data_IF_559195932819
#
_entry.id   IF_559195932819
#
_cell.length_a   1.000
_cell.length_b   1.000
_cell.length_c   1.000
_cell.angle_alpha   90.00
_cell.angle_beta   90.00
_cell.angle_gamma   90.00
#
_symmetry.space_group_name_H-M   'P 1'
#
loop_
_entity.id
_entity.type
_entity.pdbx_description
1 polymer ?
#
# COMPACT_ATOMS: atom_id res chain seq x y z
N UNK A 1 -7.78 10.50 20.85
CA UNK A 1 -7.86 9.40 19.71
C UNK A 1 -9.23 9.31 19.14
N UNK A 2 -10.45 9.45 20.41
CA UNK A 2 -11.81 9.08 19.96
C UNK A 2 -12.26 10.47 19.21
N UNK A 3 -12.11 11.49 19.55
CA UNK A 3 -12.31 12.81 18.73
C UNK A 3 -11.91 12.94 17.11
N UNK A 4 -10.31 12.00 16.96
CA UNK A 4 -10.25 12.07 15.49
C UNK A 4 -10.44 10.79 14.74
N UNK A 5 -11.20 10.03 15.43
CA UNK A 5 -11.66 8.85 15.24
C UNK A 5 -13.43 9.19 14.35
N UNK A 6 -13.69 9.97 15.32
CA UNK A 6 -15.06 10.86 14.95
C UNK A 6 -15.07 11.84 14.01
N UNK A 7 -13.72 12.58 14.08
CA UNK A 7 -13.97 13.48 12.68
C UNK A 7 -13.84 12.59 10.88
N UNK A 8 -13.05 11.64 11.65
CA UNK A 8 -12.76 10.71 10.02
C UNK A 8 -14.11 10.33 9.77
N UNK A 9 -15.09 9.77 10.70
CA UNK A 9 -16.14 9.06 10.43
C UNK A 9 -17.28 9.82 9.63
N UNK A 10 -17.06 11.26 10.00
CA UNK A 10 -18.01 11.94 10.47
C UNK A 10 -17.60 13.12 9.09
N UNK A 11 -16.61 13.38 8.84
CA UNK A 11 -16.10 14.14 7.48
C UNK A 11 -16.58 13.64 6.06
N UNK A 12 -16.34 12.60 5.98
CA UNK A 12 -17.05 12.20 4.05
C UNK A 12 -18.72 12.25 4.22
N UNK A 13 -19.35 12.20 5.74
CA UNK A 13 -20.88 12.08 5.43
C UNK A 13 -21.06 13.47 5.41
N UNK A 14 -20.65 14.63 6.05
CA UNK A 14 -20.60 15.91 5.81
C UNK A 14 -20.47 16.64 4.26
N UNK A 15 -18.96 15.92 3.65
CA UNK A 15 -18.82 16.42 2.40
C UNK A 15 -20.08 15.80 1.51
N UNK A 16 -20.45 14.63 1.74
CA UNK A 16 -21.29 13.80 0.46
C UNK A 16 -22.87 14.56 0.18
N UNK A 17 -23.68 15.00 1.86
CA UNK A 17 -24.45 15.50 2.08
C UNK A 17 -24.05 17.35 1.68
N UNK A 18 -23.16 17.81 1.68
CA UNK A 18 -22.43 19.20 0.69
C UNK A 18 -22.71 19.25 -0.61
N UNK A 19 -22.41 18.45 -1.25
CA UNK A 19 -22.18 17.84 -2.88
C UNK A 19 -23.81 17.98 -3.03
N UNK A 20 -24.56 16.84 -2.48
CA UNK A 20 -25.74 16.40 -2.79
C UNK A 20 -26.81 17.81 -2.41
N UNK A 21 -26.11 18.77 -1.48
CA UNK A 21 -27.47 19.68 -1.54
C UNK A 21 -26.60 20.74 -2.35
N UNK A 22 -25.65 21.00 -2.85
CA UNK A 22 -25.45 21.85 -3.88
C UNK A 22 -25.78 21.70 -5.58
N UNK A 23 -25.67 20.10 -5.57
CA UNK A 23 -25.87 19.58 -6.54
C UNK A 23 -27.68 19.89 -6.96
N UNK A 24 -28.30 19.85 -5.62
CA UNK A 24 -29.91 19.96 -5.68
C UNK A 24 -30.36 21.39 -5.55
N UNK A 25 -29.58 22.47 -4.84
CA UNK A 25 -29.98 23.92 -5.31
C UNK A 25 -29.60 24.51 -6.85
N UNK A 26 -28.70 23.84 -7.61
CA UNK A 26 -28.64 23.80 -8.61
C UNK A 26 -29.49 23.23 -9.67
N UNK A 27 -30.18 22.61 -9.62
CA UNK A 27 -30.80 22.03 -10.39
C UNK A 27 -31.74 22.85 -12.10
N UNK A 28 -32.04 24.06 -11.44
CA UNK A 28 -32.82 24.85 -12.73
C UNK A 28 -31.51 25.44 -13.72
N UNK A 29 -30.48 25.36 -13.56
CA UNK A 29 -29.35 25.76 -14.56
C UNK A 29 -28.70 24.55 -15.30
N UNK A 30 -28.95 23.49 -15.07
CA UNK A 30 -28.27 22.53 -16.09
C UNK A 30 -27.57 21.34 -14.92
N UNK A 31 -28.58 21.35 -14.18
CA UNK A 31 -27.49 19.99 -12.53
C UNK A 31 -27.57 18.88 -13.21
N UNK A 32 -27.98 18.34 -14.57
CA UNK A 32 -27.13 17.04 -14.60
C UNK A 32 -25.63 17.36 -15.75
N UNK A 33 -25.63 18.22 -15.95
CA UNK A 33 -24.18 18.42 -16.49
C UNK A 33 -22.86 18.63 -15.49
N UNK A 34 -23.41 19.75 -14.42
CA UNK A 34 -22.58 19.79 -12.80
C UNK A 34 -22.25 18.48 -12.55
N UNK A 35 -23.38 17.53 -12.24
CA UNK A 35 -23.67 16.31 -11.33
C UNK A 35 -22.35 15.72 -12.16
N UNK A 36 -22.38 15.61 -13.48
CA UNK A 36 -21.46 14.77 -14.75
C UNK A 36 -20.09 15.04 -14.29
N UNK A 37 -20.24 16.43 -14.32
CA UNK A 37 -18.18 17.32 -14.13
C UNK A 37 -18.19 16.48 -13.00
N UNK A 38 -19.17 16.22 -11.89
CA UNK A 38 -18.28 16.52 -10.66
C UNK A 38 -18.39 14.84 -10.35
N UNK A 39 -18.72 13.77 -11.13
CA UNK A 39 -18.64 12.21 -11.02
C UNK A 39 -17.46 11.96 -11.57
N UNK A 40 -17.22 13.05 -12.93
CA UNK A 40 -16.21 12.75 -13.71
C UNK A 40 -14.77 12.76 -12.59
N UNK A 41 -14.67 14.10 -11.83
CA UNK A 41 -13.70 14.92 -11.11
C UNK A 41 -13.42 13.50 -10.32
N UNK A 42 -14.38 12.58 -9.34
CA UNK A 42 -14.35 11.90 -8.56
C UNK A 42 -13.36 10.82 -8.91
N UNK A 43 -13.79 10.20 -10.26
CA UNK A 43 -13.57 9.11 -10.86
C UNK A 43 -11.92 9.66 -11.13
N UNK A 44 -11.76 10.33 -11.68
CA UNK A 44 -10.01 10.88 -11.94
C UNK A 44 -9.46 11.07 -10.65
N UNK A 45 -9.66 11.29 -9.68
CA UNK A 45 -9.40 12.01 -8.26
C UNK A 45 -8.73 10.34 -7.60
N UNK A 46 -9.85 9.53 -7.59
CA UNK A 46 -10.10 8.20 -6.78
C UNK A 46 -8.58 7.36 -7.83
N UNK A 47 -8.77 7.39 -8.99
CA UNK A 47 -7.29 6.89 -9.75
C UNK A 47 -6.25 7.32 -9.83
N UNK A 48 -6.30 8.60 -9.67
CA UNK A 48 -4.97 9.20 -9.31
C UNK A 48 -4.28 8.86 -8.06
N UNK A 49 -5.48 8.86 -7.03
CA UNK A 49 -4.91 8.30 -5.40
C UNK A 49 -4.37 7.06 -5.91
N UNK A 50 -4.50 6.44 -6.69
CA UNK A 50 -4.67 4.77 -6.60
C UNK A 50 -3.54 4.74 -7.40
N UNK A 51 -3.53 5.50 -8.57
CA UNK A 51 -1.68 5.70 -8.95
C UNK A 51 -0.73 5.67 -8.34
N UNK A 52 -1.18 6.86 -7.33
CA UNK A 52 -0.10 7.47 -6.44
C UNK A 52 0.38 6.13 -5.52
N UNK A 53 -0.44 5.54 -4.57
CA UNK A 53 -0.56 4.84 -3.44
C UNK A 53 -0.10 3.39 -3.99
N UNK A 54 -0.10 3.26 -5.85
CA UNK A 54 1.26 2.08 -6.35
C UNK A 54 2.43 2.80 -6.72
N UNK A 55 2.66 3.88 -6.78
CA UNK A 55 4.14 4.42 -7.42
C UNK A 55 4.80 4.29 -6.02
N UNK A 56 4.48 5.27 -4.86
CA UNK A 56 5.25 5.21 -3.69
C UNK A 56 5.31 4.07 -3.14
N UNK A 57 4.85 2.44 -3.13
CA UNK A 57 4.89 1.52 -3.01
C UNK A 57 5.87 0.52 -4.10
N UNK A 58 5.56 0.70 -5.17
CA UNK A 58 6.77 0.51 -6.03
C UNK A 58 8.12 0.63 -5.50
N UNK A 59 8.45 2.24 -5.18
CA UNK A 59 9.54 2.96 -4.33
C UNK A 59 10.41 2.40 -3.67
N UNK A 60 9.21 1.80 -2.75
CA UNK A 60 9.30 1.46 -1.19
C UNK A 60 10.39 -0.16 -1.21
N UNK A 61 9.42 -0.73 -2.33
CA UNK A 61 9.70 -2.42 -2.54
C UNK A 61 10.93 -2.30 -3.35
N UNK A 62 11.41 -1.60 -4.47
CA UNK A 62 12.84 -0.86 -4.83
C UNK A 62 13.69 -0.93 -4.06
N UNK A 63 13.67 0.18 -3.39
CA UNK A 63 14.16 0.38 -2.16
C UNK A 63 14.61 -0.99 -0.98
N UNK A 64 13.80 -1.42 -1.01
CA UNK A 64 13.69 -2.98 -0.13
C UNK A 64 14.42 -4.31 -0.62
N UNK A 65 14.46 -3.87 -1.95
CA UNK A 65 15.18 -4.99 -3.26
C UNK A 65 16.97 -4.60 -3.15
N UNK A 66 17.13 -3.14 -3.11
CA UNK A 66 18.23 -2.54 -3.61
C UNK A 66 18.98 -2.90 -2.16
N UNK A 67 18.29 -2.54 -0.90
CA UNK A 67 19.06 -2.77 0.48
C UNK A 67 17.95 -2.86 1.28
N UNK A 68 17.98 -4.28 1.51
CA UNK A 68 17.00 -5.18 1.99
C UNK A 68 17.48 -4.58 3.88
N UNK A 69 16.37 -4.29 4.87
CA UNK A 69 15.94 -3.54 5.98
C UNK A 69 16.71 -4.34 6.89
N UNK A 70 16.73 -5.83 6.62
CA UNK A 70 16.73 -6.57 7.56
C UNK A 70 16.82 -6.49 8.85
N UNK A 71 16.79 -6.62 10.14
CA UNK A 71 16.36 -6.93 11.55
C UNK A 71 17.36 -8.49 11.46
N UNK A 72 18.62 -8.40 11.10
CA UNK A 72 19.29 -9.45 11.73
C UNK A 72 19.59 -9.62 13.29
N UNK A 73 18.46 -10.58 13.71
CA UNK A 73 19.02 -10.58 15.34
C UNK A 73 21.09 -11.30 15.54
N UNK A 74 21.06 -10.56 16.14
CA UNK A 74 22.74 -10.78 16.61
C UNK A 74 23.19 -12.48 16.83
N UNK A 75 24.33 -13.24 16.71
CA UNK A 75 24.98 -14.63 16.26
C UNK A 75 24.32 -14.80 18.21
N UNK A 76 24.77 -13.91 18.90
CA UNK A 76 24.55 -14.22 20.35
C UNK A 76 23.04 -14.11 21.04
N UNK A 77 22.59 -13.34 20.46
CA UNK A 77 20.95 -13.44 20.97
C UNK A 77 20.11 -14.48 19.83
N UNK A 78 20.67 -15.22 19.00
CA UNK A 78 20.18 -16.14 18.35
C UNK A 78 20.80 -18.00 18.97
N UNK A 79 21.91 -17.65 19.35
CA UNK A 79 22.84 -18.84 20.29
C UNK A 79 21.76 -18.83 22.00
N UNK A 80 21.51 -17.73 22.08
CA UNK A 80 20.93 -17.54 23.72
C UNK A 80 19.49 -17.98 23.22
N UNK A 81 18.72 -17.49 22.33
CA UNK A 81 17.23 -18.16 22.17
C UNK A 81 17.30 -19.91 21.26
N UNK A 82 18.24 -20.33 20.85
CA UNK A 82 18.17 -21.65 20.16
C UNK A 82 18.47 -22.42 21.85
N UNK A 83 19.50 -22.27 22.60
CA UNK A 83 19.87 -22.94 23.83
C UNK A 83 18.12 -22.65 24.70
N UNK A 84 17.83 -21.54 24.82
CA UNK A 84 16.98 -21.60 25.48
C UNK A 84 15.19 -22.16 24.57
N UNK A 85 15.79 -23.10 23.96
CA UNK A 85 14.01 -24.02 23.23
C UNK A 85 13.30 -23.57 22.88
N UNK A 86 13.68 -21.65 22.65
CA UNK A 86 12.61 -20.54 21.84
C UNK A 86 12.23 -20.64 19.91
N UNK A 87 13.29 -21.70 19.81
CA UNK A 87 13.26 -21.74 18.10
C UNK A 87 12.63 -23.29 17.85
N UNK A 88 11.43 -23.59 17.43
CA UNK A 88 10.86 -24.79 17.05
C UNK A 88 11.99 -25.61 16.00
N UNK A 89 11.92 -26.66 16.91
CA UNK A 89 13.14 -27.51 16.16
C UNK A 89 14.71 -27.29 16.57
N UNK A 90 14.50 -26.31 17.63
CA UNK A 90 16.59 -26.52 18.50
C UNK A 90 16.73 -27.56 18.87
N UNK A 91 17.82 -28.00 18.43
CA UNK A 91 18.49 -29.23 19.64
C UNK A 91 19.33 -28.71 20.40
N UNK A 92 19.16 -28.53 21.85
CA UNK A 92 19.94 -27.99 22.72
C UNK A 92 21.41 -28.20 23.21
N UNK A 93 22.39 -29.71 22.65
CA UNK A 93 23.09 -30.14 22.07
C UNK A 93 23.84 -29.67 20.91
N UNK A 94 23.88 -28.94 20.41
CA UNK A 94 24.21 -28.36 18.70
C UNK A 94 25.61 -28.02 19.01
N UNK A 95 26.84 -27.95 18.38
CA UNK A 95 28.14 -27.63 18.11
C UNK A 95 28.11 -25.99 17.93
N UNK A 96 29.15 -25.41 18.62
CA UNK A 96 28.97 -24.23 17.71
C UNK A 96 28.92 -23.77 16.57
N UNK A 97 30.05 -24.93 15.39
CA UNK A 97 30.36 -24.50 14.27
C UNK A 97 29.03 -24.47 13.84
N UNK A 98 27.77 -25.67 14.23
CA UNK A 98 26.68 -25.95 13.69
C UNK A 98 25.45 -24.83 13.93
N UNK A 99 26.02 -24.38 15.01
CA UNK A 99 24.94 -23.26 15.20
C UNK A 99 25.61 -21.77 14.16
N UNK A 100 26.49 -21.60 14.29
CA UNK A 100 26.90 -20.81 13.21
C UNK A 100 26.70 -21.01 11.73
N UNK A 101 26.94 -22.16 11.59
CA UNK A 101 26.14 -22.36 9.78
C UNK A 101 24.77 -22.52 9.88
N UNK A 102 24.32 -22.54 11.13
CA UNK A 102 22.51 -22.42 10.79
C UNK A 102 22.42 -20.76 10.89
N UNK A 103 22.76 -20.20 11.87
CA UNK A 103 22.80 -18.84 11.71
C UNK A 103 23.00 -18.09 10.43
N UNK A 104 24.00 -18.55 9.79
CA UNK A 104 24.20 -17.90 8.55
C UNK A 104 23.17 -18.47 7.50
N UNK A 105 22.69 -19.66 7.56
CA UNK A 105 21.39 -20.10 6.79
C UNK A 105 20.50 -19.30 6.93
N UNK A 106 20.30 -19.35 8.17
CA UNK A 106 19.10 -18.01 8.65
C UNK A 106 18.64 -17.11 7.87
N UNK A 107 19.97 -16.07 8.35
CA UNK A 107 20.16 -14.69 7.96
C UNK A 107 20.00 -15.11 5.98
N UNK A 108 20.38 -16.21 5.57
CA UNK A 108 20.37 -16.18 4.09
C UNK A 108 18.88 -16.06 3.87
N UNK A 109 18.13 -17.06 4.46
CA UNK A 109 16.71 -17.10 4.01
C UNK A 109 16.07 -15.81 4.41
N UNK A 110 16.71 -15.70 5.40
CA UNK A 110 15.84 -14.08 5.98
C UNK A 110 15.93 -13.20 4.57
N UNK A 111 17.19 -12.88 4.17
CA UNK A 111 17.27 -11.78 3.13
C UNK A 111 16.43 -12.18 1.43
N UNK A 112 16.95 -13.80 1.33
CA UNK A 112 15.35 -14.11 -0.10
C UNK A 112 14.27 -14.01 0.45
N UNK A 113 13.51 -14.21 1.83
CA UNK A 113 12.24 -13.94 2.15
C UNK A 113 11.84 -12.37 2.16
N UNK A 114 12.66 -11.72 2.37
CA UNK A 114 12.20 -10.25 2.45
C UNK A 114 12.34 -9.80 0.99
N UNK A 115 13.50 -9.82 -0.29
CA UNK A 115 13.69 -10.03 -1.38
C UNK A 115 12.33 -10.33 -2.38
N UNK A 116 11.83 -11.51 -1.98
CA UNK A 116 10.27 -12.18 -2.63
C UNK A 116 9.57 -11.54 -2.11
N UNK A 117 9.22 -11.00 -0.79
CA UNK A 117 8.83 -9.84 -0.71
C UNK A 117 8.44 -8.21 -1.12
N UNK A 118 9.63 -7.95 -1.25
CA UNK A 118 9.21 -6.99 -2.20
C UNK A 118 9.29 -7.16 -3.86
N UNK A 119 9.72 -8.16 -4.32
CA UNK A 119 9.46 -8.45 -5.64
C UNK A 119 7.30 -8.46 -5.50
N UNK A 120 7.07 -9.44 -4.94
CA UNK A 120 5.67 -9.48 -4.63
C UNK A 120 5.07 -8.31 -4.35
N UNK A 121 5.39 -6.90 -3.64
CA UNK A 121 4.90 -6.00 -3.28
C UNK A 121 5.04 -5.46 -4.56
N UNK A 122 6.02 -5.21 -5.87
CA UNK A 122 6.25 -4.30 -6.76
C UNK A 122 4.98 -5.12 -7.73
N UNK A 123 4.93 -6.53 -7.83
CA UNK A 123 3.98 -6.63 -9.02
C UNK A 123 2.36 -6.42 -8.54
N UNK A 124 1.97 -6.61 -7.24
CA UNK A 124 1.01 -6.09 -6.30
C UNK A 124 0.58 -4.46 -6.73
N UNK A 125 1.63 -3.87 -6.82
CA UNK A 125 1.49 -2.26 -6.76
C UNK A 125 1.58 -1.97 -8.57
N UNK A 126 1.95 -2.63 -9.20
CA UNK A 126 1.77 -2.30 -10.41
C UNK A 126 0.49 -2.64 -11.04
N UNK A 127 -0.48 -3.20 -10.54
CA UNK A 127 -1.64 -3.68 -10.59
C UNK A 127 -2.50 -2.13 -10.07
N UNK A 128 -1.80 -1.86 -8.94
CA UNK A 128 -2.72 -0.64 -8.50
C UNK A 128 -2.58 0.48 -9.76
N UNK A 129 -1.60 0.79 -10.49
CA UNK A 129 -1.70 1.73 -11.57
C UNK A 129 -2.07 1.09 -13.00
N UNK A 130 -1.55 -0.32 -13.20
CA UNK A 130 -2.32 -0.68 -14.40
C UNK A 130 -3.79 -1.10 -14.61
N UNK A 131 -4.82 -1.27 -13.21
CA UNK A 131 -6.08 -1.12 -13.62
C UNK A 131 -6.70 -0.04 -13.58
N UNK A 132 -6.75 1.34 -12.81
CA UNK A 132 -7.13 2.61 -12.67
C UNK A 132 -6.55 2.98 -14.55
N UNK A 133 -5.49 2.85 -14.92
CA UNK A 133 -5.19 3.53 -15.95
C UNK A 133 -6.19 3.41 -17.40
N UNK A 134 -6.71 2.42 -17.70
CA UNK A 134 -8.35 2.48 -18.65
C UNK A 134 -8.85 3.08 -18.23
N UNK A 135 -9.46 3.27 -16.83
CA UNK A 135 -10.44 4.37 -16.51
C UNK A 135 -9.97 5.86 -16.47
N UNK A 136 -9.11 5.91 -15.99
CA UNK A 136 -8.56 7.24 -16.23
C UNK A 136 -8.44 8.10 -17.37
N UNK A 137 -8.00 6.75 -18.51
CA UNK A 137 -8.04 7.43 -19.99
C UNK A 137 -9.34 7.63 -20.49
N UNK A 138 -10.37 6.78 -20.28
CA UNK A 138 -11.90 7.58 -20.79
C UNK A 138 -12.00 8.44 -19.80
N UNK A 139 -12.24 8.56 -18.72
CA UNK A 139 -13.13 9.68 -17.84
C UNK A 139 -11.61 11.16 -18.26
N UNK A 140 -10.92 10.75 -18.61
CA UNK A 140 -9.86 12.12 -18.80
C UNK A 140 -10.17 12.75 -20.65
N UNK A 141 -10.39 11.91 -21.48
CA UNK A 141 -11.25 11.97 -22.92
C UNK A 141 -12.66 12.74 -22.64
N UNK A 142 -13.10 11.60 -21.47
CA UNK A 142 -14.81 12.15 -21.18
C UNK A 142 -15.13 13.84 -21.07
N UNK A 143 -13.75 14.36 -19.84
CA UNK A 143 -13.42 15.86 -19.39
C UNK A 143 -13.68 16.70 -20.33
N UNK A 144 -12.54 16.00 -21.51
CA UNK A 144 -11.98 16.97 -22.22
C UNK A 144 -13.16 17.42 -23.26
N UNK A 145 -13.73 16.52 -23.75
CA UNK A 145 -15.40 16.55 -24.32
C UNK A 145 -16.32 17.45 -23.79
N UNK A 146 -16.33 17.99 -22.24
CA UNK A 146 -17.51 18.46 -21.94
C UNK A 146 -16.70 19.92 -20.97
N UNK A 147 -15.86 20.03 -21.31
CA UNK A 147 -15.08 21.63 -21.89
C UNK A 147 -15.07 22.42 -22.55
N UNK A 148 -15.32 21.78 -23.84
CA UNK A 148 -15.41 22.44 -25.30
C UNK A 148 -17.24 22.50 -25.35
#
# INVERSE_FOLDING_TARGET
MVVFLLLILVMPIVILVFIVAFAVKNKEQGGEKVVRHIYTYLVLFATLMMVIGGGVSIFMAAADLASPTGYYQSFTDYKQMTIAGKIEGSKTETSEDELRRNYEIYVKEEKLRQKDGAINQIIKSLGFIVIPLPVFLYFNRLRKHQSE
#
